data_IF_977398196206
#
_entry.id   IF_977398196206
#
_cell.length_a   1.000
_cell.length_b   1.000
_cell.length_c   1.000
_cell.angle_alpha   90.00
_cell.angle_beta   90.00
_cell.angle_gamma   90.00
#
_symmetry.space_group_name_H-M   'P 1'
#
loop_
_entity.id
_entity.type
_entity.pdbx_description
1 polymer ?
#
# COMPACT_ATOMS: atom_id res chain seq x y z
N UNK A 1 -12.63 -7.55 -18.10
CA UNK A 1 -12.13 -8.88 -17.58
C UNK A 1 -11.64 -9.43 -19.34
N UNK A 2 -12.30 -9.48 -20.29
CA UNK A 2 -11.40 -10.57 -21.84
C UNK A 2 -10.25 -9.53 -22.20
N UNK A 3 -10.13 -8.28 -21.96
CA UNK A 3 -9.14 -7.28 -22.01
C UNK A 3 -8.16 -7.99 -21.15
N UNK A 4 -7.59 -7.90 -20.01
CA UNK A 4 -7.34 -8.47 -19.22
C UNK A 4 -6.54 -9.93 -19.24
N UNK A 5 -7.59 -10.72 -19.29
CA UNK A 5 -6.97 -11.87 -19.72
C UNK A 5 -6.03 -12.49 -21.20
N UNK A 6 -6.45 -11.51 -22.34
CA UNK A 6 -5.71 -11.69 -23.04
C UNK A 6 -4.51 -10.68 -22.85
N UNK A 7 -4.29 -9.70 -22.37
CA UNK A 7 -2.80 -9.37 -22.25
C UNK A 7 -1.87 -9.90 -21.10
N UNK A 8 -2.79 -10.62 -19.98
CA UNK A 8 -2.15 -11.10 -19.13
C UNK A 8 -1.12 -12.68 -20.16
N UNK A 9 -2.09 -13.44 -21.10
CA UNK A 9 -1.65 -14.14 -22.23
C UNK A 9 -1.13 -13.88 -23.46
N UNK A 10 -0.86 -12.84 -23.72
CA UNK A 10 0.08 -12.31 -24.59
C UNK A 10 1.50 -11.73 -24.42
N UNK A 11 1.16 -11.47 -22.62
CA UNK A 11 2.73 -11.41 -22.13
C UNK A 11 3.07 -12.03 -20.73
N UNK A 12 2.70 -13.18 -20.52
CA UNK A 12 2.72 -14.27 -20.08
C UNK A 12 4.36 -14.72 -19.70
N UNK A 13 4.79 -14.46 -20.93
CA UNK A 13 6.08 -15.38 -21.42
C UNK A 13 7.22 -14.28 -20.54
N UNK A 14 7.30 -13.27 -20.94
CA UNK A 14 7.84 -11.93 -20.39
C UNK A 14 7.55 -11.47 -19.08
N UNK A 15 6.57 -12.33 -18.73
CA UNK A 15 6.13 -11.97 -16.75
C UNK A 15 7.11 -13.02 -15.90
N UNK A 16 6.91 -14.20 -16.25
CA UNK A 16 7.54 -15.69 -16.19
C UNK A 16 9.29 -15.52 -16.29
N UNK A 17 9.82 -14.97 -17.12
CA UNK A 17 10.86 -14.64 -17.79
C UNK A 17 11.25 -13.63 -16.58
N UNK A 18 10.87 -12.48 -16.46
CA UNK A 18 11.26 -11.19 -15.26
C UNK A 18 10.77 -11.97 -13.44
N UNK A 19 10.19 -12.71 -13.55
CA UNK A 19 9.91 -14.02 -12.05
C UNK A 19 11.26 -14.77 -11.91
N UNK A 20 11.54 -15.22 -12.98
CA UNK A 20 12.63 -16.46 -12.58
C UNK A 20 13.79 -15.63 -12.56
N UNK A 21 13.88 -14.13 -13.35
CA UNK A 21 15.15 -12.98 -12.75
C UNK A 21 15.01 -12.41 -11.39
N UNK A 22 13.89 -11.74 -10.96
CA UNK A 22 14.18 -11.20 -10.09
C UNK A 22 14.08 -12.62 -8.46
N UNK A 23 13.25 -13.56 -8.89
CA UNK A 23 13.45 -14.49 -7.15
C UNK A 23 15.01 -14.80 -6.74
N UNK A 24 15.78 -15.10 -7.56
CA UNK A 24 17.25 -15.21 -6.80
C UNK A 24 17.82 -14.00 -6.31
N UNK A 25 17.49 -12.62 -7.53
CA UNK A 25 17.68 -11.39 -6.57
C UNK A 25 17.23 -10.93 -5.38
N UNK A 26 15.47 -11.70 -4.97
CA UNK A 26 15.11 -11.60 -3.84
C UNK A 26 15.63 -12.17 -2.50
N UNK A 27 15.92 -13.13 -2.99
CA UNK A 27 16.42 -14.37 -2.32
C UNK A 27 17.80 -14.24 -1.73
N UNK A 28 18.51 -13.37 -2.39
CA UNK A 28 19.98 -12.52 -1.73
C UNK A 28 19.78 -11.31 -1.13
N UNK A 29 19.12 -10.81 -1.58
CA UNK A 29 18.54 -9.63 -0.98
C UNK A 29 17.40 -9.58 0.33
N UNK A 30 16.62 -10.98 0.40
CA UNK A 30 15.64 -10.68 1.58
C UNK A 30 15.88 -9.86 2.74
N UNK A 31 16.95 -9.71 3.09
CA UNK A 31 16.82 -9.19 4.63
C UNK A 31 16.32 -7.30 4.46
N UNK A 32 16.57 -7.18 2.79
CA UNK A 32 16.19 -5.54 2.55
C UNK A 32 15.20 -5.67 1.88
N UNK A 33 14.83 -6.58 0.95
CA UNK A 33 13.84 -6.57 -0.12
C UNK A 33 12.57 -6.93 0.52
N UNK A 34 12.41 -7.85 1.42
CA UNK A 34 11.10 -8.53 2.53
C UNK A 34 10.51 -6.87 3.07
N UNK A 35 11.47 -6.14 4.02
CA UNK A 35 10.74 -4.70 4.69
C UNK A 35 10.69 -4.10 3.17
N UNK A 36 11.35 -3.97 2.20
CA UNK A 36 10.68 -3.06 0.67
C UNK A 36 9.30 -3.32 0.34
N UNK A 37 9.12 -5.08 0.50
CA UNK A 37 7.76 -5.24 -0.41
C UNK A 37 6.83 -5.33 0.69
N UNK A 38 6.84 -5.53 1.84
CA UNK A 38 6.17 -5.27 3.04
C UNK A 38 5.27 -3.77 2.87
N UNK A 39 6.55 -2.81 2.56
CA UNK A 39 5.99 -1.57 2.66
C UNK A 39 5.44 -1.23 1.39
N UNK A 40 5.87 -1.43 0.18
CA UNK A 40 4.93 -1.71 -0.99
C UNK A 40 3.56 -2.10 -1.14
N UNK A 41 3.35 -2.98 -0.35
CA UNK A 41 1.83 -3.73 0.08
C UNK A 41 1.34 -2.56 0.86
N UNK A 42 1.90 -2.48 1.97
CA UNK A 42 1.04 -1.68 2.68
C UNK A 42 0.47 0.28 1.89
N UNK A 43 1.46 0.42 1.41
CA UNK A 43 1.53 1.82 0.97
C UNK A 43 -0.05 1.35 -0.44
N UNK A 44 0.10 0.42 -1.09
CA UNK A 44 -1.00 -0.08 -1.75
C UNK A 44 -2.07 -0.29 -1.17
N UNK A 45 -2.23 -0.85 -0.28
CA UNK A 45 -3.55 -1.39 0.87
C UNK A 45 -4.12 0.20 1.06
N UNK A 46 -3.23 1.26 1.62
CA UNK A 46 -3.57 2.79 2.16
C UNK A 46 -4.38 3.53 1.10
N UNK A 47 -3.69 2.96 0.06
CA UNK A 47 -3.91 4.07 -1.56
C UNK A 47 -5.54 3.64 -1.82
N UNK A 48 -5.31 2.12 -2.14
CA UNK A 48 -6.74 1.41 -2.20
C UNK A 48 -7.60 1.97 -1.42
N UNK A 49 -7.83 1.39 -0.42
CA UNK A 49 -8.63 2.20 0.69
C UNK A 49 -9.44 3.70 1.00
N UNK A 50 -8.38 4.51 0.66
CA UNK A 50 -8.27 6.06 0.73
C UNK A 50 -9.01 5.94 -0.92
N UNK A 51 -8.37 5.70 -1.30
CA UNK A 51 -9.25 5.67 -3.25
C UNK A 51 -10.89 5.36 -3.18
N UNK A 52 -11.17 4.46 -2.44
CA UNK A 52 -12.88 4.00 -2.24
C UNK A 52 -13.38 4.79 -1.41
N UNK A 53 -12.36 5.14 0.00
CA UNK A 53 -13.49 5.98 0.32
C UNK A 53 -13.83 7.76 -0.21
N UNK A 54 -12.21 7.84 -0.97
CA UNK A 54 -12.65 9.34 -1.58
C UNK A 54 -13.79 9.04 -2.99
N UNK A 55 -13.88 8.03 -3.87
CA UNK A 55 -15.49 7.90 -4.65
C UNK A 55 -16.65 7.90 -3.65
N UNK A 56 -16.31 7.27 -2.76
CA UNK A 56 -18.11 7.52 -1.90
C UNK A 56 -18.25 8.45 -1.46
N UNK A 57 -17.25 9.31 -0.96
CA UNK A 57 -17.16 10.83 -0.59
C UNK A 57 -17.85 11.64 -1.94
N UNK A 58 -17.29 11.50 -3.35
CA UNK A 58 -17.38 12.38 -4.33
C UNK A 58 -18.84 12.29 -4.71
N UNK A 59 -19.26 10.74 -4.60
CA UNK A 59 -20.63 9.93 -4.97
C UNK A 59 -21.74 10.65 -4.32
N UNK A 60 -21.14 10.85 -2.26
CA UNK A 60 -22.57 11.41 -1.58
C UNK A 60 -22.69 12.90 -2.00
N UNK A 61 -21.23 13.97 -2.16
CA UNK A 61 -21.01 15.49 -2.23
C UNK A 61 -22.11 15.70 -4.00
N UNK A 62 -21.87 14.85 -4.74
CA UNK A 62 -22.61 14.55 -6.18
C UNK A 62 -24.05 14.82 -5.70
N UNK A 63 -24.23 13.50 -5.10
CA UNK A 63 -25.84 13.22 -4.80
C UNK A 63 -26.18 14.58 -4.25
N UNK A 64 -25.81 15.13 -2.80
CA UNK A 64 -26.05 15.82 -1.92
C UNK A 64 -26.37 17.56 -2.98
N UNK A 65 -25.31 17.91 -4.18
CA UNK A 65 -25.53 19.09 -4.86
C UNK A 65 -26.54 18.46 -5.55
N UNK A 66 -27.10 17.44 -6.05
CA UNK A 66 -28.55 17.21 -7.04
C UNK A 66 -29.25 17.53 -5.88
N UNK A 67 -29.90 16.74 -4.90
CA UNK A 67 -30.93 17.30 -4.16
C UNK A 67 -30.66 18.94 -3.52
N UNK A 68 -29.96 19.08 -3.33
CA UNK A 68 -30.05 21.13 -3.02
C UNK A 68 -30.35 22.03 -3.87
N UNK A 69 -30.75 21.55 -5.24
CA UNK A 69 -31.29 22.27 -6.01
C UNK A 69 -32.65 22.51 -5.94
N UNK A 70 -33.10 23.90 -5.84
CA UNK A 70 -34.30 24.12 -5.50
C UNK A 70 -35.29 23.04 -6.27
N UNK A 71 -36.58 22.86 -5.70
CA UNK A 71 -37.62 21.98 -6.61
C UNK A 71 -38.37 22.86 -7.46
N UNK A 72 -37.90 24.23 -7.63
CA UNK A 72 -39.31 24.96 -8.69
C UNK A 72 -38.47 24.41 -9.35
N UNK A 73 -37.36 23.93 -10.36
CA UNK A 73 -36.73 23.64 -11.77
C UNK A 73 -36.22 22.07 -11.92
N UNK A 74 -37.71 21.20 -10.83
CA UNK A 74 -37.57 19.64 -10.68
C UNK A 74 -37.04 19.10 -12.36
N UNK A 75 -37.58 20.04 -13.65
CA UNK A 75 -37.01 19.85 -14.63
C UNK A 75 -35.82 20.13 -15.46
N UNK A 76 -34.92 20.95 -14.75
CA UNK A 76 -33.74 21.23 -15.02
C UNK A 76 -32.65 21.15 -14.40
N UNK A 77 -32.58 19.53 -13.33
CA UNK A 77 -31.64 19.13 -12.49
C UNK A 77 -30.47 18.83 -13.10
N UNK A 78 -29.41 19.73 -13.71
CA UNK A 78 -28.54 19.26 -14.12
C UNK A 78 -27.33 18.65 -13.14
N UNK A 79 -27.06 17.09 -13.36
CA UNK A 79 -26.40 16.25 -12.96
C UNK A 79 -24.58 16.95 -13.18
N UNK A 80 -23.72 17.73 -12.30
CA UNK A 80 -22.38 18.34 -12.60
C UNK A 80 -21.50 16.82 -13.06
N UNK A 81 -22.08 15.75 -13.09
CA UNK A 81 -21.33 14.78 -13.86
C UNK A 81 -19.68 14.26 -12.99
N UNK A 82 -20.22 14.54 -11.35
CA UNK A 82 -18.61 14.72 -10.98
C UNK A 82 -18.61 13.19 -10.69
N UNK A 83 -17.47 12.04 -10.68
CA UNK A 83 -17.25 11.31 -10.84
C UNK A 83 -15.45 10.78 -10.70
N UNK A 84 -14.95 9.39 -9.89
CA UNK A 84 -13.60 9.24 -10.01
C UNK A 84 -14.41 7.67 -10.60
N UNK A 85 -12.90 7.48 -11.51
CA UNK A 85 -12.89 6.04 -12.19
C UNK A 85 -12.15 5.22 -10.89
N UNK A 86 -13.41 3.85 -10.57
CA UNK A 86 -12.63 2.93 -9.40
C UNK A 86 -11.54 1.91 -9.99
N UNK A 87 -11.74 1.96 -11.43
CA UNK A 87 -11.16 0.72 -12.34
C UNK A 87 -9.68 0.94 -13.05
N UNK A 88 -10.07 2.17 -13.76
CA UNK A 88 -9.32 2.79 -14.67
C UNK A 88 -8.56 4.51 -13.93
N UNK A 89 -7.99 4.25 -12.32
CA UNK A 89 -7.53 5.06 -11.50
C UNK A 89 -6.16 5.99 -12.52
N UNK A 90 -5.82 5.43 -13.85
CA UNK A 90 -4.71 6.23 -14.57
C UNK A 90 -5.33 7.18 -15.41
N UNK A 91 -6.54 6.98 -16.08
CA UNK A 91 -6.97 7.87 -16.92
C UNK A 91 -7.54 9.21 -16.45
N UNK A 92 -6.31 10.28 -16.65
CA UNK A 92 -6.93 11.55 -15.74
C UNK A 92 -8.07 11.97 -16.86
N UNK A 93 -8.74 11.70 -17.81
CA UNK A 93 -9.85 12.47 -18.34
C UNK A 93 -11.19 11.70 -18.10
N UNK A 94 -11.17 10.77 -16.99
CA UNK A 94 -12.39 10.46 -16.35
C UNK A 94 -11.97 10.82 -15.32
N UNK A 95 -11.88 11.68 -14.63
CA UNK A 95 -11.43 12.43 -13.77
C UNK A 95 -12.23 13.72 -13.57
N UNK A 96 -13.64 13.85 -13.20
CA UNK A 96 -14.84 15.06 -13.18
C UNK A 96 -14.76 15.25 -11.72
N UNK A 97 -14.58 16.28 -11.29
CA UNK A 97 -13.47 17.49 -11.36
C UNK A 97 -11.72 17.14 -11.59
N UNK A 98 -11.12 17.51 -12.50
CA UNK A 98 -9.54 17.11 -12.32
C UNK A 98 -8.84 17.21 -11.06
N UNK A 99 -9.41 18.39 -10.42
CA UNK A 99 -8.57 18.87 -9.15
C UNK A 99 -8.41 17.39 -8.32
N UNK A 100 -9.37 16.64 -8.51
CA UNK A 100 -9.34 15.52 -7.26
C UNK A 100 -8.41 14.40 -7.86
N UNK A 101 -7.78 14.14 -9.12
CA UNK A 101 -6.47 13.65 -9.45
C UNK A 101 -5.45 13.91 -8.52
N UNK A 102 -5.03 15.68 -8.91
CA UNK A 102 -3.94 15.65 -8.18
C UNK A 102 -4.24 15.92 -6.33
N UNK A 103 -4.70 15.67 -5.99
CA UNK A 103 -5.34 16.07 -4.54
C UNK A 103 -5.14 13.86 -4.14
N UNK A 104 -5.32 13.43 -4.81
CA UNK A 104 -5.38 11.73 -5.02
C UNK A 104 -4.14 11.13 -4.95
N UNK A 105 -3.23 11.60 -5.78
CA UNK A 105 -1.63 11.85 -5.75
C UNK A 105 -1.07 12.55 -4.62
N UNK A 106 -1.49 13.80 -4.53
CA UNK A 106 -0.65 14.57 -2.89
C UNK A 106 -0.75 13.54 -1.62
N UNK A 107 -2.30 12.89 -1.95
CA UNK A 107 -2.83 11.96 -0.49
C UNK A 107 -1.94 10.57 -0.41
N UNK A 108 -1.24 10.14 -1.36
CA UNK A 108 -0.07 9.42 -2.06
C UNK A 108 0.67 9.42 -1.49
N UNK A 109 1.48 11.14 -1.68
CA UNK A 109 2.79 11.20 -1.31
C UNK A 109 2.83 11.48 0.01
N UNK A 110 1.85 12.67 1.13
CA UNK A 110 1.50 12.20 2.29
C UNK A 110 1.87 10.71 2.84
N UNK A 111 0.75 9.97 2.72
CA UNK A 111 1.27 8.25 3.15
C UNK A 111 2.65 8.23 3.06
N UNK A 112 3.23 8.06 1.61
CA UNK A 112 4.76 7.65 1.53
C UNK A 112 5.46 8.71 2.96
N UNK A 113 5.64 9.52 3.23
CA UNK A 113 5.84 10.27 4.19
C UNK A 113 5.61 10.16 5.30
N UNK A 114 4.64 9.66 5.58
CA UNK A 114 3.75 9.29 6.86
C UNK A 114 4.57 8.01 6.87
N UNK A 115 4.65 6.76 6.24
CA UNK A 115 5.49 5.67 6.07
C UNK A 115 6.34 5.41 6.76
N UNK A 116 7.76 6.55 6.35
CA UNK A 116 8.92 6.77 6.31
C UNK A 116 8.98 7.36 7.90
N UNK A 117 8.30 8.10 8.08
CA UNK A 117 8.32 9.19 9.92
C UNK A 117 7.95 7.96 10.82
N UNK A 118 6.64 6.85 10.58
CA UNK A 118 6.15 6.39 11.88
C UNK A 118 7.05 5.04 11.90
N UNK A 119 6.80 4.02 10.41
CA UNK A 119 7.02 2.87 10.38
C UNK A 119 8.71 2.77 9.58
N UNK A 120 9.90 3.56 10.41
CA UNK A 120 10.95 3.25 9.38
C UNK A 120 11.32 1.75 9.29
N UNK A 121 11.97 1.53 7.84
CA UNK A 121 12.69 0.24 6.96
C UNK A 121 13.48 -0.22 8.64
N UNK A 122 13.47 -0.38 9.61
CA UNK A 122 14.10 -1.37 10.34
C UNK A 122 14.26 -2.30 10.18
N UNK A 123 15.41 -3.03 9.36
CA UNK A 123 15.45 -4.56 9.23
C UNK A 123 15.69 -5.00 10.73
N UNK A 124 14.48 -5.94 11.05
CA UNK A 124 14.55 -6.47 12.55
C UNK A 124 16.06 -7.30 12.80
N UNK A 125 16.98 -7.05 13.60
CA UNK A 125 17.97 -7.61 13.95
C UNK A 125 17.64 -8.55 14.34
N UNK A 126 18.65 -9.49 13.75
CA UNK A 126 18.07 -11.49 14.58
C UNK A 126 18.52 -11.24 15.91
N UNK A 127 16.86 -11.72 16.69
CA UNK A 127 17.36 -11.69 18.08
C UNK A 127 18.44 -12.51 18.42
N UNK A 128 19.30 -12.54 19.32
CA UNK A 128 20.05 -13.37 20.44
C UNK A 128 19.90 -14.53 19.68
N UNK A 129 20.82 -15.62 19.12
CA UNK A 129 20.80 -16.73 18.90
C UNK A 129 20.94 -17.60 20.54
N UNK A 130 19.73 -17.96 20.55
CA UNK A 130 19.68 -18.88 21.81
C UNK A 130 20.97 -19.97 21.36
N UNK A 131 22.06 -20.35 22.69
CA UNK A 131 22.77 -21.63 22.73
C UNK A 131 22.09 -22.48 22.71
N UNK A 132 22.32 -23.22 21.30
CA UNK A 132 22.11 -24.35 20.84
C UNK A 132 22.28 -25.49 22.26
N UNK A 133 21.69 -26.19 23.04
CA UNK A 133 21.97 -27.16 24.19
C UNK A 133 22.72 -27.72 23.88
N UNK A 134 23.94 -27.52 24.08
CA UNK A 134 25.28 -28.50 23.37
C UNK A 134 24.46 -29.99 24.66
N UNK A 135 24.76 -31.47 23.81
CA UNK A 135 24.50 -32.02 24.98
C UNK A 135 25.54 -32.11 25.69
N UNK A 136 25.28 -32.51 26.75
CA UNK A 136 25.99 -32.75 28.09
C UNK A 136 26.32 -31.32 28.64
N UNK A 137 26.21 -29.85 28.42
CA UNK A 137 26.18 -29.19 29.18
C UNK A 137 24.71 -28.54 29.87
N UNK A 138 24.83 -28.77 31.23
CA UNK A 138 23.89 -28.34 31.93
C UNK A 138 23.75 -27.08 31.68
N UNK A 139 22.23 -26.51 30.90
CA UNK A 139 21.69 -24.87 30.83
C UNK A 139 22.30 -24.13 32.17
N UNK A 140 23.24 -23.28 31.76
CA UNK A 140 23.21 -22.33 32.37
C UNK A 140 21.77 -21.28 32.58
N UNK A 141 21.46 -21.68 34.25
CA UNK A 141 20.19 -21.05 34.61
C UNK A 141 20.21 -19.38 34.61
N UNK A 142 20.00 -18.83 33.45
CA UNK A 142 20.66 -17.12 33.81
C UNK A 142 19.42 -17.21 35.34
N UNK A 143 19.86 -16.24 36.26
CA UNK A 143 18.82 -15.86 37.07
C UNK A 143 17.94 -15.14 36.61
N UNK A 144 16.83 -15.32 36.80
CA UNK A 144 15.48 -14.13 36.84
C UNK A 144 15.97 -13.13 37.23
N UNK A 145 16.49 -12.00 36.41
CA UNK A 145 16.89 -10.41 37.20
C UNK A 145 17.86 -10.16 36.25
N UNK A 146 18.91 -11.05 36.20
CA UNK A 146 20.32 -10.39 35.02
C UNK A 146 19.57 -9.53 34.03
N UNK A 147 19.34 -7.53 34.20
CA UNK A 147 19.02 -7.52 32.66
C UNK A 147 20.46 -6.56 33.03
N UNK A 148 21.84 -7.15 32.71
CA UNK A 148 23.32 -6.34 32.67
C UNK A 148 23.02 -5.78 30.99
N UNK A 149 22.17 -4.71 30.85
CA UNK A 149 22.35 -3.85 29.33
C UNK A 149 24.44 -3.99 29.29
N UNK A 150 24.47 -4.96 27.91
CA UNK A 150 25.84 -4.50 27.34
C UNK A 150 26.52 -3.25 27.18
N UNK A 151 27.39 -2.70 28.29
CA UNK A 151 28.03 -1.60 27.81
C UNK A 151 29.10 -1.26 26.70
N UNK A 152 28.29 -0.76 25.86
CA UNK A 152 28.96 -0.71 23.99
C UNK A 152 30.29 0.52 24.55
N UNK A 153 31.29 0.36 24.28
CA UNK A 153 32.48 1.28 23.95
C UNK A 153 31.98 1.95 22.44
#
# INVERSE_FOLDING_TARGET
MEAFIAHLQENWMGYTILLVLLLPFVYVFRRVAVPAIQWAIELCVYSTIFHIVMHFLMSVIRWFRVESQMKWRADERVDPGWQTPLVNFWDTELYKPGWVFYFEVAMVVVFFLLMIRYRPMKTQRPGPKRDTLRKGQVPKLRPPGSSVKPKGK
#
